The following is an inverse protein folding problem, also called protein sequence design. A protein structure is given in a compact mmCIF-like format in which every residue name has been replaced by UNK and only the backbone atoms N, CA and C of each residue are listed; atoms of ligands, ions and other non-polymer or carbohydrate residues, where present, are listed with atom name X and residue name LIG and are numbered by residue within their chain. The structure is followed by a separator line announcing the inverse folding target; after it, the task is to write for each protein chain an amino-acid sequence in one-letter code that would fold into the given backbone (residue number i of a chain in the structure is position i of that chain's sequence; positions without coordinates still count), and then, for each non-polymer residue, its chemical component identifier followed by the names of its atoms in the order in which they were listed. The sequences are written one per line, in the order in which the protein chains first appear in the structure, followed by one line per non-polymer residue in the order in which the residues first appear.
data_IF_775407667271
#
_entry.id   IF_775407667271
#
_cell.length_a   1.000
_cell.length_b   1.000
_cell.length_c   1.000
_cell.angle_alpha   90.00
_cell.angle_beta   90.00
_cell.angle_gamma   90.00
#
_symmetry.space_group_name_H-M   'P 1'
#
loop_
_entity.id
_entity.type
_entity.pdbx_description
1 polymer ?
#
# COMPACT_ATOMS: atom_id res chain seq x y z
N UNK A 1 36.35 0.39 -30.50
CA UNK A 1 35.25 0.00 -29.51
C UNK A 1 34.34 1.79 -29.32
N UNK A 2 32.95 1.46 -29.13
CA UNK A 2 32.19 2.89 -28.69
C UNK A 2 31.86 2.55 -26.97
N UNK A 3 32.67 2.89 -26.49
CA UNK A 3 32.19 3.25 -25.11
C UNK A 3 30.69 3.57 -24.47
N UNK A 4 30.33 2.86 -24.56
CA UNK A 4 28.12 2.87 -24.17
C UNK A 4 28.62 3.39 -22.51
N UNK A 5 28.22 4.37 -22.42
CA UNK A 5 28.36 5.17 -20.91
C UNK A 5 27.44 4.82 -20.06
N UNK A 6 27.87 4.34 -18.96
CA UNK A 6 26.99 3.96 -17.98
C UNK A 6 26.63 4.86 -17.23
N UNK A 7 26.37 6.43 -17.50
CA UNK A 7 25.75 7.47 -17.15
C UNK A 7 24.17 7.39 -17.95
N UNK A 8 24.31 6.75 -19.02
CA UNK A 8 22.71 6.59 -19.74
C UNK A 8 21.84 5.76 -19.55
N UNK A 9 22.27 4.44 -18.73
CA UNK A 9 21.55 3.58 -17.74
C UNK A 9 21.08 4.30 -16.56
N UNK A 10 21.54 4.99 -16.34
CA UNK A 10 20.73 5.84 -14.59
C UNK A 10 19.80 6.53 -15.12
N UNK A 11 19.99 7.73 -16.12
CA UNK A 11 19.05 8.66 -16.52
C UNK A 11 17.81 7.80 -16.96
N UNK A 12 17.95 6.65 -17.64
CA UNK A 12 16.58 5.97 -17.99
C UNK A 12 15.90 5.33 -17.24
N UNK A 13 16.29 4.65 -16.05
CA UNK A 13 15.82 4.45 -14.61
C UNK A 13 15.19 5.47 -13.50
N UNK A 14 15.52 6.51 -14.04
CA UNK A 14 14.84 7.71 -12.87
C UNK A 14 13.98 8.01 -13.61
N UNK A 15 13.30 8.20 -14.81
CA UNK A 15 12.50 8.76 -15.69
C UNK A 15 11.48 7.79 -16.10
N UNK A 16 11.58 6.66 -15.74
CA UNK A 16 10.98 5.44 -15.37
C UNK A 16 9.98 5.60 -13.83
N UNK A 17 10.12 5.66 -12.76
CA UNK A 17 10.04 6.19 -11.78
C UNK A 17 8.96 7.27 -11.49
N UNK A 18 9.13 8.44 -12.05
CA UNK A 18 8.79 9.51 -12.53
C UNK A 18 7.57 9.61 -13.09
N UNK A 19 7.79 8.67 -14.64
CA UNK A 19 6.27 8.23 -14.85
C UNK A 19 5.08 7.42 -14.49
N UNK A 20 5.74 6.56 -13.70
CA UNK A 20 4.98 6.01 -12.24
C UNK A 20 4.49 6.60 -11.73
N UNK A 21 4.89 7.57 -10.88
CA UNK A 21 4.74 8.20 -10.18
C UNK A 21 3.30 9.71 -10.31
N UNK A 22 3.28 9.44 -11.44
CA UNK A 22 2.34 10.66 -12.28
C UNK A 22 1.67 10.40 -12.86
N UNK A 23 0.93 9.32 -13.42
CA UNK A 23 -0.32 8.45 -14.40
C UNK A 23 -0.87 7.92 -13.85
N UNK A 24 -0.99 7.09 -12.75
CA UNK A 24 -2.01 6.73 -12.10
C UNK A 24 -2.54 7.16 -10.41
N UNK A 25 -2.05 8.47 -10.26
CA UNK A 25 -3.15 8.80 -9.28
C UNK A 25 -4.43 8.66 -9.53
N UNK A 26 -5.42 7.89 -9.60
CA UNK A 26 -6.77 7.84 -9.44
C UNK A 26 -6.97 8.97 -8.60
N UNK A 27 -7.86 9.59 -8.46
CA UNK A 27 -8.13 10.39 -6.79
C UNK A 27 -8.16 9.47 -6.21
N UNK A 28 -7.35 9.38 -5.32
CA UNK A 28 -7.80 8.48 -3.81
C UNK A 28 -8.89 9.44 -3.33
N UNK A 29 -10.30 8.81 -3.48
CA UNK A 29 -11.11 9.08 -2.52
C UNK A 29 -10.79 9.04 -1.26
N UNK A 30 -10.59 10.05 -0.23
CA UNK A 30 -10.26 9.98 0.74
C UNK A 30 -10.74 8.93 1.77
N UNK A 31 -9.86 7.96 1.88
CA UNK A 31 -10.38 6.80 2.39
C UNK A 31 -10.36 7.26 3.39
N UNK A 32 -12.10 6.50 4.37
CA UNK A 32 -12.28 6.80 5.76
C UNK A 32 -11.03 5.85 6.42
N UNK A 33 -10.56 7.26 7.08
CA UNK A 33 -9.09 6.83 8.26
C UNK A 33 -9.65 6.57 9.25
N UNK A 34 -9.06 5.55 10.52
CA UNK A 34 -9.40 5.57 11.53
C UNK A 34 -9.45 7.22 12.36
N UNK A 35 -9.29 8.09 11.88
CA UNK A 35 -8.93 9.44 12.62
C UNK A 35 -10.24 10.25 11.61
N UNK A 36 -11.02 9.69 10.89
CA UNK A 36 -12.12 9.99 10.06
C UNK A 36 -13.40 9.38 10.66
N UNK A 37 -13.27 8.95 11.97
CA UNK A 37 -14.29 8.39 12.70
C UNK A 37 -13.88 9.51 14.05
N UNK A 38 -13.39 10.32 14.28
CA UNK A 38 -13.30 10.97 15.21
C UNK A 38 -14.32 11.33 15.97
N UNK A 39 -15.72 11.33 15.07
CA UNK A 39 -17.21 11.48 15.57
C UNK A 39 -17.79 10.94 15.90
N UNK A 40 -16.99 9.13 15.84
CA UNK A 40 -17.78 8.19 16.20
C UNK A 40 -18.32 7.22 15.06
N UNK A 41 -18.85 6.02 15.19
CA UNK A 41 -19.51 5.19 14.15
C UNK A 41 -20.82 5.53 13.64
N UNK A 42 -20.96 5.54 12.39
CA UNK A 42 -22.38 6.24 12.19
C UNK A 42 -23.57 5.34 12.46
N UNK A 43 -24.98 6.22 12.65
CA UNK A 43 -26.12 5.53 12.93
C UNK A 43 -26.45 5.06 11.74
N UNK A 44 -27.40 4.07 11.97
CA UNK A 44 -28.19 2.52 10.49
C UNK A 44 -28.90 3.81 9.93
N UNK A 45 -28.42 3.63 8.56
CA UNK A 45 -28.66 4.27 7.66
C UNK A 45 -28.09 4.75 6.33
N UNK A 46 -27.88 5.36 5.37
CA UNK A 46 -27.16 5.56 4.29
C UNK A 46 -25.62 6.26 4.70
N UNK A 47 -25.43 6.54 5.59
CA UNK A 47 -24.62 7.33 6.55
C UNK A 47 -23.13 6.22 6.49
N UNK A 48 -23.88 5.35 7.46
CA UNK A 48 -23.11 3.65 7.96
C UNK A 48 -22.60 2.68 6.30
N UNK A 49 -23.94 2.75 5.20
CA UNK A 49 -22.98 2.02 3.88
C UNK A 49 -22.19 2.79 3.52
N UNK A 50 -22.39 3.93 3.13
CA UNK A 50 -21.00 5.11 2.83
C UNK A 50 -19.71 4.56 3.21
N UNK A 51 -19.56 4.89 4.77
CA UNK A 51 -18.68 4.82 5.49
C UNK A 51 -18.16 3.15 5.22
N UNK A 52 -18.78 2.52 5.58
CA UNK A 52 -18.67 0.63 5.09
C UNK A 52 -17.93 0.39 3.72
N UNK A 53 -18.34 1.09 2.37
CA UNK A 53 -18.05 1.50 1.26
C UNK A 53 -16.31 1.89 1.35
N UNK A 54 -16.68 3.03 1.92
CA UNK A 54 -14.95 4.02 1.80
C UNK A 54 -14.10 3.26 2.73
N UNK A 55 -14.19 2.22 4.29
CA UNK A 55 -13.75 1.52 4.65
C UNK A 55 -13.21 0.72 3.83
N UNK A 56 -13.95 -0.55 3.29
CA UNK A 56 -13.21 -1.33 2.17
C UNK A 56 -12.89 -0.95 1.17
N UNK A 57 -12.87 0.45 0.27
CA UNK A 57 -11.92 0.84 0.11
C UNK A 57 -10.72 1.04 0.26
N UNK A 58 -10.10 1.47 1.34
CA UNK A 58 -9.62 1.78 2.09
C UNK A 58 -8.46 0.27 2.60
N UNK A 59 -9.26 -0.46 2.86
CA UNK A 59 -8.70 -1.71 3.35
C UNK A 59 -8.05 -2.63 2.10
N UNK A 60 -8.74 -2.63 1.05
CA UNK A 60 -8.29 -2.76 -0.42
C UNK A 60 -6.96 -2.41 -1.02
N UNK A 61 -7.34 -0.62 -0.73
CA UNK A 61 -6.13 0.33 -1.26
C UNK A 61 -4.77 -0.53 -0.25
N UNK A 62 -4.86 -0.46 1.34
CA UNK A 62 -3.88 -0.74 2.15
C UNK A 62 -3.19 -2.47 2.15
N UNK A 63 -4.45 -3.36 1.41
CA UNK A 63 -3.81 -4.81 0.64
C UNK A 63 -2.79 -4.67 -0.44
N UNK A 64 -3.15 -3.87 -1.47
CA UNK A 64 -2.51 -3.83 -2.44
C UNK A 64 -1.02 -2.99 -2.39
N UNK A 65 -0.91 -1.98 -1.14
CA UNK A 65 0.22 -0.99 -1.23
C UNK A 65 0.96 -2.55 -0.36
N UNK A 66 0.66 -3.00 0.49
CA UNK A 66 1.53 -4.11 1.35
C UNK A 66 1.81 -5.40 0.31
N UNK A 67 0.98 -5.78 -0.69
CA UNK A 67 1.39 -6.92 -1.73
C UNK A 67 2.42 -6.20 -2.67
N UNK A 68 2.20 -4.54 -3.05
CA UNK A 68 3.34 -4.50 -3.70
C UNK A 68 4.67 -4.55 -2.96
N UNK A 69 5.01 -4.15 -2.00
CA UNK A 69 6.24 -4.52 -0.87
C UNK A 69 6.73 -5.73 -0.81
N UNK A 70 5.83 -6.79 -0.94
CA UNK A 70 6.42 -8.42 -0.39
C UNK A 70 6.87 -8.83 -2.12
N UNK A 71 6.18 -8.23 -2.99
CA UNK A 71 6.82 -8.25 -4.54
C UNK A 71 8.20 -7.84 -4.65
N UNK A 72 8.26 -6.43 -4.41
CA UNK A 72 9.24 -5.67 -3.94
C UNK A 72 10.45 -6.60 -3.14
N UNK A 73 10.62 -7.12 -2.36
CA UNK A 73 11.51 -7.74 -1.38
C UNK A 73 11.80 -9.41 -1.80
N UNK A 74 10.53 -9.61 -2.66
CA UNK A 74 10.66 -11.17 -3.18
C UNK A 74 11.66 -11.31 -4.60
N UNK A 75 11.73 -9.86 -5.49
CA UNK A 75 12.24 -9.70 -6.49
C UNK A 75 13.74 -8.74 -5.75
N UNK A 76 14.12 -8.27 -4.94
CA UNK A 76 15.36 -8.19 -4.34
C UNK A 76 16.34 -9.62 -3.72
N UNK A 77 15.48 -10.76 -3.09
CA UNK A 77 15.68 -11.99 -3.09
C UNK A 77 16.09 -12.51 -4.84
N UNK A 78 15.11 -12.24 -5.41
CA UNK A 78 15.52 -13.38 -7.07
C UNK A 78 16.73 -12.42 -7.19
N UNK A 79 17.27 -11.29 -7.56
CA UNK A 79 18.15 -10.47 -8.28
C UNK A 79 19.87 -10.76 -7.14
N UNK A 80 19.78 -10.91 -6.01
CA UNK A 80 20.53 -11.75 -5.28
C UNK A 80 21.02 -12.84 -5.94
N UNK A 81 20.45 -13.90 -5.77
CA UNK A 81 19.78 -15.56 -6.23
C UNK A 81 20.76 -15.15 -7.74
N UNK A 82 20.21 -14.59 -8.28
CA UNK A 82 20.71 -14.94 -9.81
C UNK A 82 22.01 -13.96 -9.99
N UNK A 83 22.85 -13.85 -8.83
CA UNK A 83 23.55 -12.72 -9.18
C UNK A 83 24.18 -11.43 -9.48
N UNK A 84 23.02 -10.80 -9.70
CA UNK A 84 22.69 -9.36 -10.43
C UNK A 84 22.36 -8.33 -9.26
N UNK A 85 22.35 -8.63 -7.90
CA UNK A 85 22.68 -7.72 -6.88
C UNK A 85 24.14 -7.99 -5.94
N UNK A 86 24.71 -7.42 -5.15
CA UNK A 86 25.87 -7.90 -4.88
C UNK A 86 24.75 -7.72 -3.04
N UNK A 87 25.84 -8.45 -2.23
CA UNK A 87 25.57 -8.36 -0.70
C UNK A 87 25.34 -7.28 0.02
N UNK A 88 26.32 -6.33 0.02
CA UNK A 88 25.80 -5.04 0.54
C UNK A 88 24.84 -4.23 0.28
N UNK A 89 24.31 -4.54 -1.14
CA UNK A 89 23.23 -3.62 -1.28
C UNK A 89 21.59 -4.48 -1.15
N UNK A 90 21.88 -5.62 -1.11
CA UNK A 90 21.14 -7.07 -0.43
C UNK A 90 20.25 -6.84 0.52
N UNK A 91 21.42 -6.73 1.55
CA UNK A 91 21.73 -6.57 3.33
C UNK A 91 20.80 -5.15 3.42
N UNK A 92 20.90 -3.89 2.81
CA UNK A 92 20.61 -2.54 2.63
C UNK A 92 19.32 -2.80 2.38
N UNK A 93 18.83 -3.40 0.70
CA UNK A 93 17.35 -2.71 0.27
C UNK A 93 16.53 -4.45 1.76
N UNK A 94 16.84 -5.07 2.14
CA UNK A 94 16.27 -6.05 3.00
C UNK A 94 15.78 -5.40 3.86
N UNK A 95 17.04 -5.19 4.97
CA UNK A 95 16.55 -4.57 5.68
C UNK A 95 15.87 -2.96 6.06
N UNK A 96 15.77 -2.29 4.85
CA UNK A 96 14.77 -1.07 4.64
C UNK A 96 13.40 -1.40 4.21
N UNK A 97 13.39 -2.79 3.37
CA UNK A 97 12.12 -3.26 2.67
C UNK A 97 11.18 -3.78 4.24
N UNK A 98 11.71 -5.04 4.68
CA UNK A 98 11.41 -5.58 6.09
C UNK A 98 10.72 -4.52 7.22
N UNK A 99 11.91 -3.04 7.18
CA UNK A 99 11.45 -1.98 8.03
C UNK A 99 9.70 -1.46 7.86
N UNK A 100 9.93 -1.12 6.51
CA UNK A 100 8.62 -0.48 5.64
C UNK A 100 7.09 -1.77 5.46
N UNK A 101 7.65 -3.02 5.67
CA UNK A 101 6.19 -4.12 5.45
C UNK A 101 6.25 -3.80 6.70
N UNK A 102 6.63 -3.35 8.36
CA UNK A 102 6.62 -3.65 9.39
C UNK A 102 5.02 -2.63 9.57
N UNK A 103 5.26 -1.30 9.07
CA UNK A 103 4.41 -0.17 9.15
C UNK A 103 3.24 -0.87 8.24
N UNK A 104 3.70 -1.26 7.24
CA UNK A 104 2.44 -1.16 5.30
C UNK A 104 1.78 -1.99 6.22
N UNK A 105 1.97 -2.94 7.32
CA UNK A 105 1.20 -4.54 8.01
C UNK A 105 -0.07 -3.51 9.00
N UNK A 106 1.02 -2.83 9.68
CA UNK A 106 0.30 -2.10 10.96
C UNK A 106 -0.95 -1.51 10.26
N UNK A 107 -0.97 -0.23 9.06
CA UNK A 107 -1.74 0.17 8.15
C UNK A 107 -2.74 -0.79 7.82
N UNK A 108 -2.16 -2.22 6.92
CA UNK A 108 -3.52 -2.74 6.83
C UNK A 108 -4.30 -3.53 8.18
N UNK A 109 -3.49 -3.65 8.61
CA UNK A 109 -4.28 -4.23 10.07
C UNK A 109 -5.75 -3.43 10.54
N UNK A 110 -5.12 -1.62 10.56
CA UNK A 110 -6.04 -0.58 11.11
C UNK A 110 -7.15 -0.52 10.45
N UNK A 111 -6.79 -0.88 8.98
CA UNK A 111 -8.12 -0.19 8.09
C UNK A 111 -9.09 -1.53 8.18
N UNK A 112 -8.38 -2.60 8.17
CA UNK A 112 -9.41 -4.05 8.24
C UNK A 112 -10.69 -4.05 9.62
N UNK A 113 -9.59 -3.41 10.86
CA UNK A 113 -10.11 -3.04 12.21
C UNK A 113 -11.54 -2.63 11.95
N UNK A 114 -11.01 -1.26 11.54
CA UNK A 114 -11.85 -0.35 11.00
C UNK A 114 -13.32 -0.62 10.17
N UNK A 115 -12.88 -1.42 9.18
CA UNK A 115 -14.00 -2.32 8.14
C UNK A 115 -15.13 -3.03 9.21
N UNK A 116 -14.41 -3.70 9.87
CA UNK A 116 -14.53 -4.69 10.78
C UNK A 116 -15.91 -4.02 11.87
N UNK A 117 -15.16 -3.27 12.66
CA UNK A 117 -16.31 -2.31 13.41
C UNK A 117 -17.29 -1.98 12.94
N UNK A 118 -17.55 -1.13 11.69
CA UNK A 118 -18.61 -0.94 11.14
C UNK A 118 -19.85 -1.44 10.22
N UNK A 119 -18.83 -2.71 9.68
CA UNK A 119 -20.04 -3.85 9.35
C UNK A 119 -20.52 -4.76 11.03
N UNK A 120 -19.85 -5.14 12.17
CA UNK A 120 -20.23 -4.71 12.98
C UNK A 120 -21.34 -4.34 13.39
N UNK A 121 -21.55 -2.81 13.34
CA UNK A 121 -22.84 -2.02 13.24
C UNK A 121 -23.73 -1.81 12.72
N UNK A 122 -23.54 -2.53 11.18
CA UNK A 122 -24.33 -2.50 9.70
C UNK A 122 -25.35 -3.79 10.41
N UNK A 123 -24.44 -4.73 11.18
CA UNK A 123 -25.10 -6.36 11.46
C UNK A 123 -26.14 -5.63 12.66
N UNK A 124 -26.03 -4.89 13.41
CA UNK A 124 -26.58 -4.30 14.61
C UNK A 124 -28.07 -3.93 14.58
N UNK A 125 -27.95 -3.43 13.11
CA UNK A 125 -29.11 -2.29 12.49
C UNK A 125 -30.59 -2.90 12.90
N UNK A 126 -31.35 -2.38 12.98
CA UNK A 126 -32.97 -3.44 13.16
C UNK A 126 -33.36 -3.68 11.81
N UNK A 127 -33.68 -4.53 11.26
CA UNK A 127 -34.25 -4.88 10.01
C UNK A 127 -35.29 -4.31 9.24
N UNK A 128 -35.73 -3.87 8.33
CA UNK A 128 -36.73 -3.22 8.12
C UNK A 128 -37.80 -3.78 7.62
#
# INVERSE_FOLDING_TARGET
MKAVSVFAVFFAVSFAVSALTKSSAQPVEEGVTPAALEGGVPACGPELDEAIRAASANERQKDADLNLLIDYLLWVEYEFDDGAMDEDQFLEEMAQGEAEYLVALAFRNEAAALHAELKAAQAACPAE
#
